data_IF_633733802680
#
_entry.id   IF_633733802680
#
_cell.length_a   1.000
_cell.length_b   1.000
_cell.length_c   1.000
_cell.angle_alpha   90.00
_cell.angle_beta   90.00
_cell.angle_gamma   90.00
#
_symmetry.space_group_name_H-M   'P 1'
#
loop_
_entity.id
_entity.type
_entity.pdbx_description
1 polymer ?
#
# COMPACT_ATOMS: atom_id res chain seq x y z
N UNK A 1 37.71 29.53 9.00
CA UNK A 1 36.52 28.70 7.86
C UNK A 1 37.25 27.32 7.74
N UNK A 2 37.09 26.21 7.85
CA UNK A 2 37.54 25.27 7.34
C UNK A 2 36.36 24.58 6.75
N UNK A 3 36.38 24.43 5.05
CA UNK A 3 35.04 23.36 4.46
C UNK A 3 35.70 21.75 4.93
N UNK A 4 34.64 21.28 5.75
CA UNK A 4 34.89 19.74 5.97
C UNK A 4 34.09 19.20 5.00
N UNK A 5 34.41 18.12 4.24
CA UNK A 5 33.93 17.06 3.24
C UNK A 5 33.09 15.90 3.93
N UNK A 6 32.34 15.83 3.99
CA UNK A 6 32.30 14.45 5.03
C UNK A 6 31.75 13.71 3.92
N UNK A 7 32.18 12.29 3.78
CA UNK A 7 32.56 10.99 2.60
C UNK A 7 31.13 10.20 3.19
N UNK A 8 30.58 9.72 2.25
CA UNK A 8 29.84 8.29 2.90
C UNK A 8 30.48 6.98 4.11
N UNK A 9 30.38 7.52 4.89
CA UNK A 9 31.22 5.73 6.11
C UNK A 9 30.36 5.09 5.54
N UNK A 10 31.69 3.49 6.00
CA UNK A 10 30.69 2.51 5.55
C UNK A 10 29.59 1.69 6.62
N UNK A 11 28.38 1.49 5.96
CA UNK A 11 27.39 1.03 6.59
C UNK A 11 27.29 -0.22 7.01
N UNK A 12 28.09 -1.24 6.48
CA UNK A 12 27.88 -2.70 7.26
C UNK A 12 29.08 -3.51 6.10
N UNK A 13 29.29 -4.64 6.66
CA UNK A 13 30.14 -5.61 5.81
C UNK A 13 29.53 -5.53 4.93
N UNK A 14 30.79 -5.62 3.72
CA UNK A 14 30.22 -5.84 2.05
C UNK A 14 29.40 -4.96 0.82
N UNK A 15 29.25 -3.59 1.55
CA UNK A 15 28.73 -2.49 1.05
C UNK A 15 29.25 -2.02 0.31
N UNK A 16 28.95 -1.58 -0.76
CA UNK A 16 29.78 -0.97 -1.57
C UNK A 16 29.08 0.58 -2.42
N UNK A 17 27.95 0.64 -1.61
CA UNK A 17 27.22 1.67 -2.63
C UNK A 17 25.10 1.71 -1.47
N UNK A 18 25.27 2.91 -1.30
CA UNK A 18 23.95 3.12 -1.19
C UNK A 18 23.12 4.36 -1.82
N UNK A 19 22.00 4.20 -1.79
CA UNK A 19 20.62 4.84 -2.24
C UNK A 19 20.46 6.07 -1.24
N UNK A 20 20.38 7.03 -1.71
CA UNK A 20 19.64 8.78 -0.93
C UNK A 20 18.38 8.18 -0.83
N UNK A 21 17.71 7.81 0.41
CA UNK A 21 16.00 7.58 0.26
C UNK A 21 15.44 9.00 0.81
N UNK A 22 16.42 9.92 1.75
CA UNK A 22 15.72 11.39 2.14
C UNK A 22 16.78 11.87 3.08
N UNK A 23 16.96 13.03 2.60
CA UNK A 23 17.88 13.96 3.56
C UNK A 23 16.96 15.22 4.27
N UNK A 24 17.49 14.76 5.20
CA UNK A 24 16.91 15.88 6.34
C UNK A 24 17.02 17.43 6.45
N UNK A 25 17.93 17.24 6.00
CA UNK A 25 18.74 18.83 6.01
C UNK A 25 18.89 19.37 4.59
N UNK A 26 18.72 20.75 4.46
CA UNK A 26 19.09 21.56 3.07
C UNK A 26 20.33 22.62 3.07
N UNK A 27 20.74 22.59 1.91
CA UNK A 27 21.70 23.60 1.86
C UNK A 27 21.77 24.94 3.04
N UNK A 28 22.60 25.70 3.23
CA UNK A 28 22.45 26.63 4.34
C UNK A 28 21.75 25.90 5.73
N UNK A 29 21.36 25.13 6.09
CA UNK A 29 20.72 24.73 7.29
C UNK A 29 21.98 24.91 8.49
N UNK A 30 21.98 24.76 9.70
CA UNK A 30 22.86 24.83 10.57
C UNK A 30 22.68 23.28 11.26
N UNK A 31 23.26 22.84 11.39
CA UNK A 31 23.74 21.43 12.09
C UNK A 31 24.62 21.02 13.29
N UNK A 32 23.94 20.55 14.49
CA UNK A 32 24.55 20.41 15.42
C UNK A 32 26.02 18.66 15.28
N UNK A 33 26.89 18.16 15.55
CA UNK A 33 27.65 16.88 15.81
C UNK A 33 26.23 16.03 16.38
N UNK A 34 25.87 15.01 15.70
CA UNK A 34 24.94 13.83 15.95
C UNK A 34 23.80 14.38 15.73
N UNK A 35 23.20 15.49 14.95
CA UNK A 35 22.12 15.40 14.40
C UNK A 35 22.16 15.14 12.77
N UNK A 36 20.17 13.89 12.45
CA UNK A 36 20.33 13.50 11.32
C UNK A 36 20.71 14.19 10.42
N UNK A 37 21.31 13.84 9.53
CA UNK A 37 21.26 14.56 7.98
C UNK A 37 20.93 13.88 6.63
N UNK A 38 20.83 12.32 6.40
CA UNK A 38 20.57 11.43 5.68
C UNK A 38 20.19 10.52 6.01
N UNK A 39 19.13 10.00 5.21
CA UNK A 39 19.11 8.31 5.36
C UNK A 39 19.48 7.24 4.16
N UNK A 40 20.20 6.84 4.00
CA UNK A 40 20.92 6.00 3.40
C UNK A 40 20.13 4.76 2.83
N UNK A 41 19.95 4.38 2.39
CA UNK A 41 19.08 2.48 2.14
C UNK A 41 20.56 1.84 1.25
N UNK A 42 21.03 0.64 2.03
CA UNK A 42 21.79 -0.82 1.16
C UNK A 42 20.75 -1.51 1.23
N UNK A 43 21.72 -2.61 0.31
CA UNK A 43 20.86 -3.98 0.21
C UNK A 43 19.91 -4.40 1.73
N UNK A 44 20.44 -4.34 2.84
CA UNK A 44 20.05 -5.14 3.80
C UNK A 44 19.07 -4.38 5.10
N UNK A 45 19.75 -3.05 4.94
CA UNK A 45 18.90 -2.05 6.17
C UNK A 45 18.69 -0.34 5.48
N UNK A 46 17.70 0.61 5.49
CA UNK A 46 18.01 2.15 5.81
C UNK A 46 18.55 2.87 7.28
N UNK A 47 19.58 3.29 7.26
CA UNK A 47 20.72 3.48 7.74
C UNK A 47 20.45 5.30 7.64
N UNK A 48 20.17 5.62 8.86
CA UNK A 48 20.07 7.38 9.29
C UNK A 48 22.00 7.62 9.43
N UNK A 49 22.56 8.82 8.69
CA UNK A 49 23.85 8.76 8.68
C UNK A 49 23.54 10.43 9.74
N UNK A 50 24.54 10.51 10.68
CA UNK A 50 24.27 11.63 11.56
C UNK A 50 25.29 12.91 11.35
N UNK A 51 25.29 14.37 11.54
CA UNK A 51 26.39 14.85 10.92
C UNK A 51 28.07 14.26 12.11
N UNK A 52 28.90 14.88 11.43
CA UNK A 52 30.01 14.20 12.15
C UNK A 52 30.53 15.57 12.99
N UNK A 53 30.29 16.82 12.65
CA UNK A 53 30.82 18.03 13.40
C UNK A 53 29.69 19.04 13.42
N UNK A 54 29.54 20.08 13.90
CA UNK A 54 28.36 21.22 14.44
C UNK A 54 28.99 22.23 13.06
N UNK A 55 28.21 22.55 12.22
CA UNK A 55 28.62 23.41 10.98
C UNK A 55 27.22 24.21 10.01
N UNK A 56 27.58 24.56 9.34
CA UNK A 56 26.33 25.53 7.90
C UNK A 56 26.85 24.72 6.64
N UNK A 57 25.59 23.85 6.27
CA UNK A 57 25.96 23.06 4.86
C UNK A 57 26.04 24.01 4.03
N UNK A 58 27.03 23.65 3.27
CA UNK A 58 27.52 24.19 2.00
C UNK A 58 27.27 23.82 0.73
N UNK A 59 27.26 22.40 0.90
CA UNK A 59 26.32 21.47 -0.54
C UNK A 59 26.35 20.33 -0.10
N UNK A 60 25.14 19.57 -0.75
CA UNK A 60 24.92 17.97 -1.01
C UNK A 60 25.20 17.63 -2.11
N UNK A 61 25.58 15.94 -1.94
CA UNK A 61 26.20 15.80 -2.85
C UNK A 61 24.82 14.42 -3.39
N UNK A 62 24.10 14.90 -4.68
CA UNK A 62 23.29 13.73 -4.85
C UNK A 62 22.08 13.96 -4.35
N UNK A 63 20.82 14.11 -5.50
CA UNK A 63 19.36 14.07 -5.49
C UNK A 63 18.97 12.47 -4.40
N UNK A 64 17.61 12.47 -3.69
CA UNK A 64 16.84 11.27 -3.47
C UNK A 64 16.88 10.54 -4.66
N UNK A 65 17.27 9.19 -4.37
CA UNK A 65 17.01 8.12 -5.30
C UNK A 65 18.46 7.86 -5.86
N UNK A 66 19.59 8.76 -5.74
CA UNK A 66 20.55 8.61 -6.24
C UNK A 66 21.86 7.61 -5.55
N UNK A 67 22.59 6.71 -6.31
CA UNK A 67 23.21 5.50 -5.92
C UNK A 67 24.70 6.46 -5.29
N UNK A 68 25.22 6.74 -4.09
CA UNK A 68 26.37 7.06 -3.80
C UNK A 68 27.08 5.67 -3.75
N UNK A 69 28.76 5.50 -3.68
CA UNK A 69 29.34 4.84 -3.53
C UNK A 69 30.46 5.22 -1.77
N UNK A 70 30.53 3.77 -1.22
CA UNK A 70 31.13 4.18 0.11
C UNK A 70 32.61 4.98 -0.16
N UNK A 71 32.84 5.73 0.95
CA UNK A 71 34.13 7.25 0.23
C UNK A 71 33.82 7.82 -0.70
N UNK A 72 33.00 8.16 -1.26
CA UNK A 72 32.26 8.95 -2.09
C UNK A 72 31.86 10.46 -1.24
N UNK A 73 32.04 11.68 -1.95
CA UNK A 73 31.56 12.97 -1.02
C UNK A 73 30.04 13.01 -0.56
N UNK A 74 29.92 13.05 0.49
CA UNK A 74 28.08 13.44 0.59
C UNK A 74 28.00 14.36 0.57
N UNK A 75 28.35 15.57 1.70
CA UNK A 75 27.88 17.09 1.41
C UNK A 75 29.47 17.41 1.89
N UNK A 76 29.36 19.15 1.85
CA UNK A 76 30.32 19.62 2.42
C UNK A 76 29.65 20.56 3.96
N UNK A 77 30.50 20.66 4.80
CA UNK A 77 30.14 21.86 5.95
C UNK A 77 30.99 22.71 6.21
N UNK A 78 30.48 24.04 6.78
CA UNK A 78 31.31 25.18 6.94
C UNK A 78 31.34 25.14 8.42
N UNK A 79 32.53 24.58 8.82
CA UNK A 79 32.59 24.34 9.97
C UNK A 79 33.29 25.70 10.90
N UNK A 80 33.34 26.39 11.72
CA UNK A 80 33.96 27.43 12.94
C UNK A 80 34.90 27.11 13.61
N UNK A 81 35.38 25.55 13.72
CA UNK A 81 36.69 25.56 14.49
C UNK A 81 37.50 24.34 13.33
N UNK A 82 38.92 24.65 13.87
CA UNK A 82 40.45 24.51 13.44
C UNK A 82 40.70 22.74 13.88
N UNK A 83 40.61 22.06 12.47
CA UNK A 83 40.49 20.50 12.42
C UNK A 83 41.12 19.99 11.24
N UNK A 84 42.93 20.08 11.68
CA UNK A 84 43.39 19.14 10.00
C UNK A 84 42.66 18.01 10.05
N UNK A 85 42.62 17.55 8.75
CA UNK A 85 42.67 15.74 8.66
C UNK A 85 43.90 15.97 7.62
N UNK A 86 44.34 14.54 7.39
CA UNK A 86 45.88 14.02 6.30
C UNK A 86 45.18 14.25 4.86
N UNK A 87 45.91 14.96 3.93
CA UNK A 87 46.02 14.95 2.67
C UNK A 87 46.03 13.61 2.56
N UNK A 88 44.92 12.51 0.96
CA UNK A 88 45.51 11.61 0.75
C UNK A 88 45.82 11.78 -0.45
N UNK A 89 46.85 11.11 -1.10
CA UNK A 89 47.72 11.24 -2.36
C UNK A 89 46.92 11.20 -3.48
N UNK A 90 47.08 11.86 -4.61
CA UNK A 90 46.74 11.91 -5.65
C UNK A 90 47.12 11.02 -6.57
N UNK A 91 45.91 9.80 -7.03
CA UNK A 91 46.48 9.14 -7.76
C UNK A 91 45.26 9.65 -9.30
N UNK A 92 45.83 9.76 -10.13
CA UNK A 92 45.50 10.20 -11.89
C UNK A 92 44.68 9.16 -12.28
N UNK A 93 43.12 9.29 -12.67
CA UNK A 93 42.81 8.38 -13.57
C UNK A 93 42.49 9.06 -14.55
N UNK A 94 42.94 8.33 -15.89
CA UNK A 94 42.49 8.32 -16.92
C UNK A 94 41.24 8.39 -17.45
N UNK A 95 41.02 9.36 -18.50
CA UNK A 95 40.04 9.56 -18.90
C UNK A 95 39.35 8.14 -19.77
N UNK A 96 38.46 7.76 -19.77
CA UNK A 96 37.95 7.01 -21.11
C UNK A 96 37.16 7.64 -22.19
N UNK A 97 38.03 7.40 -23.35
CA UNK A 97 37.68 8.19 -24.89
C UNK A 97 35.80 7.58 -25.14
N UNK A 98 35.34 9.06 -25.47
CA UNK A 98 33.94 9.07 -26.43
C UNK A 98 34.35 7.98 -27.35
N UNK A 99 33.18 7.33 -27.29
CA UNK A 99 32.11 6.44 -28.28
C UNK A 99 31.21 7.15 -29.22
N UNK A 100 30.96 7.57 -30.33
CA UNK A 100 30.56 8.54 -31.28
C UNK A 100 28.47 7.90 -31.28
N UNK A 101 28.14 8.80 -31.35
CA UNK A 101 26.59 8.74 -31.06
C UNK A 101 25.86 8.11 -32.72
N UNK A 102 24.64 7.12 -32.10
CA UNK A 102 24.07 6.97 -33.21
C UNK A 102 23.18 8.07 -34.09
N UNK A 103 22.86 7.48 -35.62
CA UNK A 103 22.30 8.59 -36.28
C UNK A 103 21.01 8.92 -35.74
N UNK A 104 20.61 9.97 -36.07
CA UNK A 104 19.42 10.64 -35.84
C UNK A 104 18.27 10.43 -37.00
N UNK A 105 16.95 9.74 -35.73
CA UNK A 105 15.94 8.96 -36.33
C UNK A 105 15.03 10.90 -36.93
N UNK A 106 14.35 10.66 -37.90
CA UNK A 106 13.92 11.76 -38.76
C UNK A 106 12.34 11.88 -37.98
N UNK A 107 12.08 13.37 -37.35
CA UNK A 107 10.87 13.82 -36.45
C UNK A 107 9.74 13.70 -37.12
N UNK A 108 8.79 13.25 -36.32
CA UNK A 108 7.44 13.22 -36.98
C UNK A 108 6.82 14.66 -37.72
N UNK A 109 6.26 14.27 -38.77
CA UNK A 109 5.71 15.25 -39.52
C UNK A 109 4.31 15.65 -38.91
N UNK A 110 3.89 16.89 -38.86
CA UNK A 110 2.89 17.73 -38.15
C UNK A 110 1.63 17.16 -38.28
N UNK A 111 0.73 16.59 -37.40
CA UNK A 111 -0.68 16.20 -38.17
C UNK A 111 -1.45 17.58 -37.98
N UNK A 112 -2.42 17.48 -39.46
CA UNK A 112 -3.65 18.42 -39.72
C UNK A 112 -4.05 18.71 -38.31
N UNK A 113 -3.73 20.47 -38.21
CA UNK A 113 -5.11 20.87 -37.20
C UNK A 113 -6.12 20.20 -37.69
N UNK A 114 -6.88 20.01 -36.46
CA UNK A 114 -8.58 19.63 -36.30
C UNK A 114 -9.08 21.11 -36.68
N UNK A 115 -10.27 21.82 -37.74
CA UNK A 115 -10.75 22.48 -37.50
C UNK A 115 -11.35 23.60 -36.31
N UNK A 116 -11.11 24.69 -35.88
CA UNK A 116 -12.03 25.41 -34.24
C UNK A 116 -13.39 25.06 -34.53
N UNK A 117 -14.05 24.85 -33.57
CA UNK A 117 -15.61 24.80 -33.83
C UNK A 117 -16.08 26.15 -33.65
N UNK A 118 -16.97 26.29 -34.63
CA UNK A 118 -17.20 28.03 -34.69
C UNK A 118 -18.12 27.99 -33.51
N UNK A 119 -18.63 29.31 -33.04
CA UNK A 119 -19.08 29.90 -32.06
C UNK A 119 -20.41 29.49 -31.71
N UNK A 120 -21.15 28.93 -31.16
CA UNK A 120 -22.40 27.96 -31.14
C UNK A 120 -22.98 29.12 -30.90
N UNK A 121 -23.95 29.96 -31.55
CA UNK A 121 -25.10 30.38 -30.83
C UNK A 121 -25.85 30.07 -30.01
N UNK A 122 -26.23 31.02 -28.72
CA UNK A 122 -26.48 30.47 -27.78
C UNK A 122 -28.05 30.63 -28.04
N UNK A 123 -28.81 29.62 -28.38
CA UNK A 123 -29.83 29.42 -28.85
C UNK A 123 -30.65 29.77 -27.04
N UNK A 124 -30.99 30.85 -26.72
CA UNK A 124 -32.02 31.28 -25.76
C UNK A 124 -33.22 30.10 -25.66
N UNK A 125 -33.49 28.61 -25.19
CA UNK A 125 -34.22 28.12 -24.91
C UNK A 125 -35.15 28.58 -23.84
N UNK A 126 -36.57 29.06 -23.88
CA UNK A 126 -37.20 29.77 -22.93
C UNK A 126 -37.68 28.68 -22.41
N UNK A 127 -36.67 28.72 -21.01
CA UNK A 127 -36.79 27.32 -19.97
C UNK A 127 -38.30 27.86 -19.57
N UNK A 128 -39.32 26.85 -19.83
CA UNK A 128 -40.75 26.40 -19.40
C UNK A 128 -40.68 26.92 -17.52
N UNK A 129 -41.23 27.47 -17.09
CA UNK A 129 -41.04 27.99 -15.68
C UNK A 129 -42.29 26.88 -15.17
N UNK A 130 -41.94 26.31 -14.23
CA UNK A 130 -42.62 25.19 -13.72
C UNK A 130 -42.95 25.78 -11.92
N UNK A 131 -44.45 26.43 -12.02
CA UNK A 131 -44.88 26.92 -11.26
C UNK A 131 -46.61 26.61 -10.86
N UNK A 132 -46.67 26.51 -9.64
CA UNK A 132 -48.29 26.15 -9.48
C UNK A 132 -49.27 27.78 -10.22
N UNK A 133 -50.20 27.65 -10.29
CA UNK A 133 -51.18 28.76 -10.36
C UNK A 133 -51.39 29.43 -9.43
N UNK A 134 -51.11 29.22 -8.26
CA UNK A 134 -51.35 30.22 -7.09
C UNK A 134 -50.19 30.81 -6.64
N UNK A 135 -48.60 30.19 -7.17
CA UNK A 135 -47.75 30.85 -6.86
C UNK A 135 -47.66 31.75 -7.96
N UNK A 136 -47.71 31.54 -9.35
CA UNK A 136 -48.37 32.60 -10.62
C UNK A 136 -48.97 33.45 -10.46
N UNK A 137 -49.90 33.31 -9.17
CA UNK A 137 -51.01 34.47 -9.02
C UNK A 137 -50.21 35.77 -8.21
N UNK A 138 -49.93 35.31 -7.20
CA UNK A 138 -48.88 36.02 -6.07
C UNK A 138 -47.65 36.83 -6.82
N UNK A 139 -46.67 35.38 -8.06
CA UNK A 139 -45.79 36.56 -8.27
C UNK A 139 -46.23 37.98 -9.36
N UNK A 140 -47.54 37.65 -10.30
CA UNK A 140 -47.95 38.61 -10.35
C UNK A 140 -48.77 39.98 -9.72
N UNK A 141 -49.17 39.52 -8.51
CA UNK A 141 -48.90 40.39 -7.23
C UNK A 141 -48.11 41.36 -6.96
N UNK A 142 -47.20 40.70 -7.11
CA UNK A 142 -45.24 41.43 -6.54
C UNK A 142 -44.85 41.88 -7.53
N UNK A 143 -45.31 41.90 -8.47
CA UNK A 143 -44.59 42.25 -9.97
C UNK A 143 -43.16 41.63 -10.38
N UNK A 144 -43.30 40.23 -10.00
CA UNK A 144 -42.07 39.40 -10.01
C UNK A 144 -41.78 38.25 -11.52
N UNK A 145 -40.69 38.63 -12.22
CA UNK A 145 -40.76 37.69 -13.18
C UNK A 145 -40.13 35.97 -12.39
N UNK A 146 -40.91 35.38 -12.88
CA UNK A 146 -40.38 34.10 -12.64
C UNK A 146 -39.51 33.37 -12.74
N UNK A 147 -39.11 34.22 -13.75
CA UNK A 147 -37.95 33.21 -14.61
C UNK A 147 -36.27 33.47 -13.85
N UNK A 148 -36.55 34.23 -13.14
CA UNK A 148 -35.58 34.69 -12.36
C UNK A 148 -35.46 34.12 -10.85
N UNK A 149 -36.94 33.24 -10.40
CA UNK A 149 -37.13 32.63 -9.17
C UNK A 149 -36.43 31.35 -9.18
N UNK A 150 -35.93 31.01 -8.65
CA UNK A 150 -34.68 30.01 -8.30
C UNK A 150 -35.84 28.29 -8.15
N UNK A 151 -36.73 27.97 -8.67
CA UNK A 151 -37.44 26.87 -7.78
C UNK A 151 -36.92 25.70 -6.74
N UNK A 152 -37.20 25.65 -5.92
CA UNK A 152 -36.50 24.33 -4.81
C UNK A 152 -37.19 22.92 -5.01
N UNK A 153 -38.61 23.05 -5.92
CA UNK A 153 -38.89 21.40 -5.87
C UNK A 153 -38.42 20.58 -6.61
N UNK A 154 -39.52 19.38 -6.75
CA UNK A 154 -39.10 18.55 -7.83
C UNK A 154 -39.37 18.72 -9.44
N UNK A 155 -38.45 18.79 -10.06
CA UNK A 155 -38.24 19.25 -11.82
C UNK A 155 -38.31 20.70 -11.38
N UNK A 156 -37.62 21.01 -10.06
CA UNK A 156 -37.43 22.88 -10.11
C UNK A 156 -38.00 23.66 -10.37
N UNK A 157 -39.74 23.21 -9.79
CA UNK A 157 -40.55 23.47 -9.66
C UNK A 157 -40.93 24.63 -8.70
N UNK A 158 -41.07 26.10 -8.52
CA UNK A 158 -41.38 26.94 -7.88
C UNK A 158 -42.04 26.65 -6.77
N UNK A 159 -41.78 27.02 -5.49
CA UNK A 159 -42.59 26.81 -4.44
C UNK A 159 -43.18 28.34 -3.91
N UNK A 160 -44.31 28.36 -2.87
CA UNK A 160 -44.52 29.85 -2.38
C UNK A 160 -43.16 30.21 -1.57
N UNK A 161 -42.80 29.49 -0.89
CA UNK A 161 -41.13 29.90 -0.28
C UNK A 161 -40.30 30.11 -1.19
N UNK A 162 -39.87 30.03 -2.26
CA UNK A 162 -38.85 30.41 -2.88
C UNK A 162 -39.30 31.67 -3.67
N UNK A 163 -40.63 31.94 -3.80
CA UNK A 163 -41.05 33.29 -4.19
C UNK A 163 -41.01 34.14 -3.05
N UNK A 164 -41.02 33.96 -1.79
CA UNK A 164 -41.24 34.55 -0.86
C UNK A 164 -39.78 35.61 0.09
N UNK A 165 -38.38 34.20 0.21
CA UNK A 165 -37.60 34.52 -0.36
C UNK A 165 -36.73 35.22 -1.19
N UNK A 166 -37.41 35.04 -2.63
CA UNK A 166 -36.91 36.41 -3.65
C UNK A 166 -37.24 37.62 -3.00
N UNK A 167 -38.67 37.79 -2.84
CA UNK A 167 -39.38 39.08 -2.68
C UNK A 167 -38.76 39.63 -0.98
N UNK A 168 -38.54 38.65 -0.32
CA UNK A 168 -37.41 38.99 0.82
C UNK A 168 -36.16 39.75 0.81
N UNK A 169 -35.46 38.83 -0.59
CA UNK A 169 -34.09 39.62 -0.85
C UNK A 169 -33.98 40.57 -2.25
N UNK A 170 -35.06 41.32 -2.46
CA UNK A 170 -35.48 42.74 -2.88
C UNK A 170 -34.81 42.04 -4.33
N UNK A 171 -35.66 41.18 -4.98
CA UNK A 171 -35.60 40.54 -6.29
C UNK A 171 -34.06 40.46 -6.57
N UNK A 172 -33.11 40.34 -5.57
CA UNK A 172 -31.75 39.79 -5.63
C UNK A 172 -31.60 38.38 -6.28
N UNK A 173 -31.27 37.14 -6.67
CA UNK A 173 -31.22 36.19 -7.18
C UNK A 173 -30.17 35.74 -6.09
N UNK A 174 -30.98 35.34 -4.68
CA UNK A 174 -29.72 34.54 -4.10
C UNK A 174 -29.01 33.10 -4.42
N UNK A 175 -28.23 33.57 -4.92
CA UNK A 175 -27.71 32.05 -5.88
C UNK A 175 -27.01 31.70 -4.64
N UNK A 176 -27.41 30.29 -4.14
CA UNK A 176 -26.54 29.27 -3.51
C UNK A 176 -25.34 29.46 -3.77
N UNK A 177 -23.84 30.18 -2.60
CA UNK A 177 -22.84 29.88 -3.34
C UNK A 177 -22.54 28.87 -4.06
N UNK A 178 -22.11 29.08 -5.22
CA UNK A 178 -21.47 28.22 -6.57
C UNK A 178 -20.90 26.95 -5.76
N UNK A 179 -21.76 25.62 -5.84
CA UNK A 179 -20.81 24.93 -4.71
C UNK A 179 -19.36 24.71 -5.47
N UNK A 180 -18.40 24.66 -4.36
CA UNK A 180 -16.89 24.48 -4.55
C UNK A 180 -16.28 23.65 -5.98
N UNK A 181 -17.13 22.90 -6.40
CA UNK A 181 -16.89 22.01 -7.26
C UNK A 181 -16.08 21.78 -8.53
N UNK A 182 -16.42 23.55 -8.86
CA UNK A 182 -16.45 24.20 -10.47
C UNK A 182 -14.32 23.96 -10.59
N UNK A 183 -13.67 24.08 -9.93
CA UNK A 183 -12.13 24.55 -9.79
C UNK A 183 -11.52 23.29 -10.54
N UNK A 184 -11.27 23.23 -11.55
CA UNK A 184 -10.39 22.45 -12.33
C UNK A 184 -9.25 22.14 -11.48
N UNK A 185 -8.61 20.72 -11.44
CA UNK A 185 -7.55 20.24 -10.51
C UNK A 185 -6.59 20.08 -11.78
N UNK A 186 -5.23 20.47 -12.15
CA UNK A 186 -4.71 20.41 -13.01
C UNK A 186 -3.22 20.57 -12.82
N UNK A 187 -3.16 20.36 -11.33
CA UNK A 187 -1.31 20.67 -10.75
C UNK A 187 -1.16 18.88 -10.50
N UNK A 188 -0.16 18.43 -11.46
CA UNK A 188 0.21 17.09 -11.47
C UNK A 188 1.55 17.05 -10.67
N UNK A 189 1.97 16.65 -9.48
CA UNK A 189 3.26 16.42 -8.61
C UNK A 189 3.77 14.78 -8.78
N UNK A 190 4.75 15.07 -9.82
CA UNK A 190 5.59 13.92 -9.51
C UNK A 190 6.24 14.00 -8.23
N UNK A 191 6.37 12.43 -8.16
CA UNK A 191 6.86 11.93 -7.02
C UNK A 191 7.59 10.67 -7.49
N UNK A 192 9.34 10.50 -7.36
CA UNK A 192 10.40 9.47 -7.64
C UNK A 192 9.90 8.56 -6.68
N UNK A 193 10.03 7.43 -7.46
CA UNK A 193 9.68 6.07 -6.56
C UNK A 193 11.15 5.38 -5.94
N UNK A 194 11.52 5.97 -4.74
CA UNK A 194 13.00 5.32 -3.78
C UNK A 194 12.76 4.53 -2.51
N UNK A 195 14.11 3.81 -2.64
CA UNK A 195 14.40 3.14 -1.12
C UNK A 195 13.23 2.01 -1.43
N UNK A 196 12.24 1.52 -0.17
CA UNK A 196 11.73 0.31 0.45
C UNK A 196 10.36 0.31 -0.97
N UNK A 197 10.16 1.59 -1.20
CA UNK A 197 8.92 1.24 -2.47
C UNK A 197 9.92 0.96 -3.55
N UNK A 198 10.73 1.57 -4.17
CA UNK A 198 11.33 0.68 -5.33
C UNK A 198 11.78 -0.97 -5.27
N UNK A 199 11.85 -1.31 -4.43
CA UNK A 199 12.50 -2.55 -4.40
C UNK A 199 11.00 -3.53 -4.03
N UNK A 200 10.26 -3.07 -3.31
CA UNK A 200 8.71 -3.53 -3.37
C UNK A 200 8.06 -3.54 -4.82
N UNK A 201 8.42 -2.54 -5.43
CA UNK A 201 8.13 -2.31 -7.03
C UNK A 201 8.71 -3.34 -7.87
N UNK A 202 10.29 -3.79 -7.73
CA UNK A 202 10.95 -4.61 -8.47
C UNK A 202 10.49 -5.94 -7.99
N UNK A 203 10.04 -6.27 -6.82
CA UNK A 203 9.73 -7.45 -6.30
C UNK A 203 8.58 -7.89 -6.93
N UNK A 204 7.73 -7.11 -6.79
CA UNK A 204 6.60 -6.98 -7.18
C UNK A 204 5.71 -7.36 -8.92
N UNK A 205 7.00 -6.97 -9.37
CA UNK A 205 7.20 -6.53 -10.70
C UNK A 205 7.88 -7.88 -11.40
N UNK A 206 8.71 -8.68 -10.66
CA UNK A 206 9.81 -9.70 -10.57
C UNK A 206 8.70 -11.29 -10.37
N UNK A 207 7.87 -11.12 -9.68
CA UNK A 207 6.67 -12.25 -9.30
C UNK A 207 5.79 -11.85 -10.60
N UNK A 208 5.55 -10.64 -10.85
CA UNK A 208 3.82 -10.78 -11.83
C UNK A 208 4.49 -11.33 -13.13
N UNK A 209 5.93 -11.16 -13.06
CA UNK A 209 6.46 -11.26 -14.58
C UNK A 209 7.03 -12.64 -14.79
N UNK A 210 6.94 -13.72 -13.54
CA UNK A 210 8.14 -14.95 -13.73
C UNK A 210 6.67 -16.01 -13.66
N UNK A 211 6.02 -15.82 -12.59
CA UNK A 211 4.81 -16.47 -12.20
C UNK A 211 3.91 -16.32 -12.97
N UNK A 212 3.22 -17.45 -13.36
CA UNK A 212 1.48 -17.65 -13.91
C UNK A 212 0.55 -17.83 -12.65
N UNK A 213 0.28 -16.92 -12.42
CA UNK A 213 -0.78 -16.57 -11.19
C UNK A 213 -2.38 -17.12 -11.55
N UNK A 214 -2.70 -18.07 -11.34
CA UNK A 214 -3.85 -18.32 -10.94
C UNK A 214 -4.76 -18.01 -9.94
N UNK A 215 -5.88 -17.52 -9.94
CA UNK A 215 -6.59 -17.36 -8.39
C UNK A 215 -7.57 -18.47 -8.09
N UNK A 216 -8.24 -18.81 -6.88
CA UNK A 216 -8.95 -19.91 -6.33
C UNK A 216 -9.75 -18.70 -5.24
N UNK A 217 -11.61 -18.54 -5.37
CA UNK A 217 -11.83 -17.69 -4.28
C UNK A 217 -12.87 -18.79 -3.58
N UNK A 218 -12.80 -18.79 -2.18
CA UNK A 218 -14.05 -19.58 -1.90
C UNK A 218 -15.12 -18.48 -0.47
N UNK A 219 -15.98 -19.42 -0.10
CA UNK A 219 -17.12 -18.66 0.76
C UNK A 219 -16.69 -19.72 1.87
N UNK A 220 -16.51 -19.15 3.55
CA UNK A 220 -16.30 -20.35 4.26
C UNK A 220 -17.39 -19.51 5.47
N UNK A 221 -18.17 -20.28 6.00
CA UNK A 221 -18.99 -20.20 7.07
C UNK A 221 -18.00 -20.14 8.37
N UNK A 222 -17.89 -19.15 9.04
CA UNK A 222 -16.87 -18.77 10.30
C UNK A 222 -17.91 -18.61 11.85
N UNK A 223 -19.23 -18.88 11.74
CA UNK A 223 -20.18 -18.82 12.91
C UNK A 223 -19.18 -19.04 14.05
N UNK A 224 -19.17 -21.04 13.46
CA UNK A 224 -18.76 -21.73 14.95
C UNK A 224 -17.71 -21.41 15.23
N UNK A 225 -16.77 -20.72 14.63
CA UNK A 225 -15.06 -20.47 14.75
C UNK A 225 -15.33 -18.95 15.48
N UNK A 226 -16.08 -18.26 15.30
CA UNK A 226 -16.57 -16.86 16.03
C UNK A 226 -16.84 -17.02 17.13
N UNK A 227 -17.76 -17.98 17.44
CA UNK A 227 -18.45 -18.29 18.87
C UNK A 227 -17.46 -18.98 19.63
N UNK A 228 -16.00 -20.16 19.23
CA UNK A 228 -14.84 -20.12 19.85
C UNK A 228 -14.25 -19.47 20.35
N UNK A 229 -13.70 -17.91 19.33
CA UNK A 229 -13.16 -17.44 19.74
C UNK A 229 -13.67 -16.27 20.79
N UNK A 230 -14.81 -16.37 20.53
CA UNK A 230 -15.74 -15.36 22.18
C UNK A 230 -15.19 -15.81 22.85
N UNK A 231 -15.65 -17.46 22.93
CA UNK A 231 -15.43 -18.03 24.56
C UNK A 231 -13.79 -17.72 24.84
N UNK A 232 -12.79 -18.36 23.95
CA UNK A 232 -11.51 -18.21 24.34
C UNK A 232 -11.14 -16.73 24.75
N UNK A 233 -11.68 -15.86 24.15
CA UNK A 233 -11.27 -14.13 24.44
C UNK A 233 -11.95 -13.78 25.80
N UNK A 234 -13.21 -14.77 25.90
CA UNK A 234 -13.65 -14.49 27.50
C UNK A 234 -12.83 -15.11 28.60
N UNK A 235 -12.47 -15.92 28.12
CA UNK A 235 -12.23 -16.80 29.44
C UNK A 235 -10.34 -16.64 29.26
N UNK A 236 -9.57 -15.98 28.63
CA UNK A 236 -8.50 -15.58 28.64
C UNK A 236 -7.54 -15.22 29.85
N UNK A 237 -6.28 -15.94 29.99
CA UNK A 237 -5.76 -14.78 31.32
C UNK A 237 -5.50 -13.38 30.59
N UNK A 238 -5.03 -12.52 31.81
CA UNK A 238 -4.26 -11.52 31.40
C UNK A 238 -3.14 -11.51 30.92
N UNK A 239 -2.64 -12.65 30.87
CA UNK A 239 -0.69 -12.98 29.80
C UNK A 239 -1.09 -13.22 28.62
N UNK A 240 -2.54 -13.54 28.08
CA UNK A 240 -2.61 -14.12 26.88
C UNK A 240 -3.49 -13.27 26.20
N UNK A 241 -2.91 -13.29 24.56
CA UNK A 241 -3.43 -11.82 23.92
C UNK A 241 -4.75 -12.40 23.62
N UNK A 242 -5.35 -10.76 22.86
CA UNK A 242 -6.54 -11.30 21.73
C UNK A 242 -6.69 -11.92 20.92
N UNK A 243 -7.28 -12.69 20.91
CA UNK A 243 -7.07 -13.94 20.00
C UNK A 243 -8.25 -13.14 18.45
N UNK A 244 -7.68 -12.93 17.23
CA UNK A 244 -8.18 -12.37 16.02
C UNK A 244 -8.60 -14.28 14.75
N UNK A 245 -9.43 -13.38 13.72
CA UNK A 245 -9.05 -14.85 13.00
C UNK A 245 -8.21 -15.36 12.78
N UNK A 246 -6.55 -14.89 12.23
CA UNK A 246 -5.36 -15.23 11.82
C UNK A 246 -5.02 -16.51 12.41
N UNK A 247 -4.66 -16.39 13.65
CA UNK A 247 -3.91 -17.57 14.54
C UNK A 247 -4.66 -19.04 14.24
N UNK A 248 -6.46 -18.52 14.23
CA UNK A 248 -6.28 -20.00 13.48
C UNK A 248 -6.43 -20.41 12.44
N UNK A 249 -6.31 -19.29 11.54
CA UNK A 249 -5.58 -19.90 10.11
C UNK A 249 -4.51 -20.38 10.08
N UNK A 250 -3.63 -19.45 10.54
CA UNK A 250 -2.22 -20.06 10.86
C UNK A 250 -2.11 -21.47 11.26
N UNK A 251 -2.74 -21.93 12.38
CA UNK A 251 -2.70 -23.22 12.77
C UNK A 251 -3.48 -24.28 11.94
N UNK A 252 -4.61 -24.02 11.40
CA UNK A 252 -4.75 -24.96 10.59
C UNK A 252 -4.61 -25.04 8.89
N UNK A 253 -3.55 -24.38 8.65
CA UNK A 253 -2.56 -24.49 7.48
C UNK A 253 -1.62 -24.88 7.87
N UNK A 254 -1.29 -24.71 9.12
CA UNK A 254 0.47 -25.50 9.25
C UNK A 254 0.21 -27.14 9.49
N UNK A 255 -1.37 -27.50 10.32
CA UNK A 255 -1.88 -28.84 10.58
C UNK A 255 -2.18 -29.52 8.63
N UNK A 256 -2.68 -28.78 7.82
CA UNK A 256 -2.83 -29.26 6.33
C UNK A 256 -1.78 -28.87 5.75
N UNK A 257 -0.83 -28.17 5.85
CA UNK A 257 0.41 -28.66 4.91
C UNK A 257 1.19 -29.71 4.82
N UNK A 258 1.20 -30.46 5.32
CA UNK A 258 1.81 -31.65 5.19
C UNK A 258 0.96 -32.41 4.31
N UNK A 259 0.04 -32.44 3.83
CA UNK A 259 -1.39 -33.26 3.16
C UNK A 259 -1.29 -32.76 1.59
N UNK A 260 -0.66 -31.45 1.53
CA UNK A 260 -0.54 -30.28 0.16
C UNK A 260 0.86 -29.92 -0.01
N UNK A 261 1.96 -30.38 0.13
CA UNK A 261 3.43 -30.22 0.29
C UNK A 261 3.78 -29.17 -1.04
N UNK A 262 3.09 -29.43 -2.18
CA UNK A 262 3.33 -29.12 -3.23
C UNK A 262 3.18 -27.19 -2.77
N UNK A 263 1.98 -26.60 -2.44
CA UNK A 263 1.51 -25.60 -1.88
C UNK A 263 2.37 -24.64 -0.78
N UNK A 264 3.39 -25.41 0.12
CA UNK A 264 4.36 -25.22 0.96
C UNK A 264 6.06 -25.10 0.46
N UNK A 265 6.03 -24.76 -0.59
CA UNK A 265 6.72 -24.47 -1.27
C UNK A 265 7.34 -23.51 -1.94
N UNK A 266 8.99 -23.08 -2.33
CA UNK A 266 9.34 -22.28 -2.96
C UNK A 266 10.25 -22.81 -4.49
N UNK A 267 10.13 -22.29 -5.16
CA UNK A 267 10.67 -22.36 -6.96
C UNK A 267 11.55 -21.64 -6.87
N UNK A 268 12.82 -22.03 -7.51
CA UNK A 268 13.99 -22.02 -8.06
C UNK A 268 13.93 -21.57 -9.31
N UNK A 269 13.25 -20.46 -10.26
CA UNK A 269 12.88 -20.28 -11.59
C UNK A 269 15.02 -20.30 -12.38
N UNK A 270 16.32 -20.74 -11.37
CA UNK A 270 17.25 -20.74 -12.12
C UNK A 270 17.40 -21.72 -12.40
N UNK A 271 17.59 -22.83 -10.85
CA UNK A 271 17.71 -24.25 -11.67
C UNK A 271 16.42 -25.09 -11.91
N UNK A 272 15.40 -24.52 -11.79
CA UNK A 272 14.08 -24.99 -12.30
C UNK A 272 13.31 -26.00 -11.37
N UNK A 273 14.51 -25.61 -9.88
CA UNK A 273 13.68 -27.08 -9.05
C UNK A 273 13.01 -26.35 -7.92
N UNK A 274 12.02 -27.14 -7.62
CA UNK A 274 10.82 -26.79 -6.59
C UNK A 274 11.07 -27.24 -5.19
N UNK A 275 11.27 -26.40 -4.34
CA UNK A 275 12.08 -26.82 -2.47
C UNK A 275 10.44 -27.11 -1.68
N UNK A 276 10.43 -28.52 -1.52
CA UNK A 276 9.13 -28.53 -0.51
C UNK A 276 9.94 -28.23 0.72
N UNK A 277 8.97 -27.82 1.62
CA UNK A 277 9.44 -27.60 2.99
C UNK A 277 8.44 -27.87 3.69
N UNK A 278 9.36 -28.65 4.70
CA UNK A 278 8.53 -29.27 5.85
C UNK A 278 8.15 -28.25 6.41
N UNK A 279 9.09 -27.41 6.99
CA UNK A 279 8.89 -26.22 8.05
C UNK A 279 7.39 -25.61 7.71
N UNK A 280 6.20 -25.19 8.63
CA UNK A 280 5.41 -23.99 7.75
C UNK A 280 5.60 -22.29 8.67
N UNK A 281 6.51 -21.66 7.62
CA UNK A 281 6.89 -20.43 8.32
C UNK A 281 5.66 -19.62 7.43
N UNK A 282 4.92 -19.10 8.41
CA UNK A 282 3.91 -17.56 7.92
C UNK A 282 4.74 -16.64 7.73
N UNK A 283 4.48 -16.31 6.79
CA UNK A 283 4.06 -14.62 6.11
C UNK A 283 3.33 -14.35 6.55
N UNK A 284 3.22 -13.22 6.97
CA UNK A 284 1.80 -11.89 7.52
C UNK A 284 2.40 -10.65 7.20
N UNK A 285 1.57 -10.56 5.97
CA UNK A 285 1.60 -9.02 5.24
C UNK A 285 0.62 -7.84 6.24
N UNK A 286 2.02 -6.86 6.13
CA UNK A 286 1.63 -5.94 7.71
C UNK A 286 1.58 -4.70 6.86
N UNK A 287 1.00 -3.62 6.83
CA UNK A 287 1.10 -2.28 6.92
C UNK A 287 1.54 -1.87 7.92
N UNK A 288 2.42 -0.69 7.06
CA UNK A 288 3.54 0.56 7.93
C UNK A 288 3.47 1.54 7.33
N UNK A 289 4.14 2.48 7.98
CA UNK A 289 4.01 3.97 7.51
C UNK A 289 5.01 4.13 6.29
N UNK A 290 6.19 3.20 6.53
CA UNK A 290 7.09 2.86 5.28
C UNK A 290 6.51 2.04 4.31
N UNK A 291 5.51 1.34 4.26
CA UNK A 291 5.13 0.63 2.95
C UNK A 291 4.88 -0.93 4.15
N UNK A 292 4.44 -1.92 2.96
CA UNK A 292 4.22 -3.18 3.20
C UNK A 292 5.61 -4.38 3.45
N UNK A 293 5.83 -4.50 4.69
CA UNK A 293 6.31 -5.68 5.19
C UNK A 293 5.45 -6.82 5.37
N UNK A 294 6.60 -8.08 4.84
CA UNK A 294 5.59 -9.11 5.34
C UNK A 294 6.84 -9.99 6.37
N UNK A 295 6.39 -9.30 7.95
CA UNK A 295 7.59 -10.54 8.87
C UNK A 295 6.76 -11.73 8.74
N UNK A 296 7.63 -12.96 9.45
CA UNK A 296 7.24 -14.21 9.29
C UNK A 296 7.26 -14.67 10.80
N UNK A 297 6.20 -15.53 10.89
CA UNK A 297 6.52 -16.45 12.19
C UNK A 297 5.96 -17.77 11.89
N UNK A 298 8.02 -18.16 12.28
CA UNK A 298 8.53 -19.34 12.14
C UNK A 298 7.88 -20.53 13.04
N UNK A 299 7.89 -21.95 12.15
CA UNK A 299 7.65 -23.14 12.47
C UNK A 299 6.27 -23.13 13.48
N UNK A 300 5.14 -22.56 13.21
CA UNK A 300 3.89 -22.32 13.31
C UNK A 300 3.25 -23.98 13.77
N UNK A 301 3.60 -24.82 12.69
CA UNK A 301 3.38 -26.36 13.16
C UNK A 301 4.01 -27.24 14.46
N UNK A 302 4.58 -26.10 15.44
CA UNK A 302 5.29 -26.30 16.77
C UNK A 302 4.57 -25.51 18.00
N UNK A 303 3.88 -24.69 17.22
CA UNK A 303 2.97 -23.50 18.13
C UNK A 303 1.52 -23.57 18.51
N UNK A 304 0.94 -23.93 19.57
CA UNK A 304 -0.32 -23.48 20.12
C UNK A 304 -1.03 -22.51 19.59
N UNK A 305 -2.55 -22.32 20.13
CA UNK A 305 -3.17 -20.97 19.39
C UNK A 305 -2.74 -19.48 20.06
N UNK A 306 -2.13 -19.36 21.59
CA UNK A 306 -1.91 -18.41 22.18
C UNK A 306 -0.18 -18.17 21.68
N UNK A 307 0.75 -19.21 21.68
CA UNK A 307 2.27 -19.06 20.94
C UNK A 307 2.06 -18.58 19.68
N UNK A 308 1.23 -18.93 18.81
CA UNK A 308 0.70 -18.36 17.72
C UNK A 308 0.31 -16.73 17.70
N UNK A 309 -0.56 -16.53 18.40
CA UNK A 309 -0.89 -15.24 18.32
C UNK A 309 0.34 -14.30 18.87
N UNK A 310 0.39 -14.87 20.18
CA UNK A 310 1.53 -13.96 20.66
C UNK A 310 2.95 -13.78 19.85
N UNK A 311 3.23 -14.79 18.59
CA UNK A 311 4.88 -14.35 17.65
C UNK A 311 4.19 -13.59 16.60
N UNK A 312 2.52 -13.81 16.01
CA UNK A 312 2.18 -12.98 15.40
C UNK A 312 2.12 -11.39 15.31
N UNK A 313 1.78 -11.42 17.44
CA UNK A 313 1.36 -9.62 17.41
C UNK A 313 3.00 -9.00 17.18
N UNK A 314 3.85 -10.21 18.25
CA UNK A 314 5.23 -9.47 17.95
C UNK A 314 6.09 -9.37 16.74
N UNK A 315 5.99 -10.07 15.98
CA UNK A 315 6.70 -9.80 14.55
C UNK A 315 5.88 -8.40 13.80
N UNK A 316 4.62 -8.50 14.05
CA UNK A 316 3.73 -7.71 13.51
C UNK A 316 4.20 -6.29 13.98
N UNK A 317 4.66 -5.84 15.17
CA UNK A 317 4.79 -5.03 15.90
C UNK A 317 6.16 -4.38 15.89
N UNK A 318 7.26 -5.51 15.96
CA UNK A 318 8.46 -5.39 15.34
C UNK A 318 8.55 -4.36 13.94
N UNK A 319 7.44 -5.45 13.21
CA UNK A 319 7.67 -4.46 11.28
C UNK A 319 7.17 -3.29 11.39
N UNK A 320 5.68 -2.91 12.34
CA UNK A 320 5.54 -1.50 12.83
C UNK A 320 6.57 -0.61 13.01
N UNK A 321 7.13 -0.70 14.29
CA UNK A 321 7.98 0.07 14.91
C UNK A 321 9.32 0.09 14.34
N UNK A 322 9.64 -0.79 12.89
CA UNK A 322 10.81 -0.42 12.18
C UNK A 322 12.00 -1.31 12.78
N UNK A 323 11.82 -2.18 13.59
CA UNK A 323 12.64 -2.71 14.54
C UNK A 323 13.15 -4.41 14.31
N UNK A 324 11.91 -4.75 13.19
CA UNK A 324 12.28 -5.99 12.30
C UNK A 324 13.28 -6.68 12.08
N UNK A 325 14.28 -7.45 12.74
CA UNK A 325 15.32 -7.74 12.13
C UNK A 325 15.61 -8.76 10.75
N UNK A 326 16.24 -9.07 9.79
CA UNK A 326 16.36 -9.32 8.89
C UNK A 326 15.81 -11.06 8.65
N UNK A 327 15.99 -11.83 9.98
CA UNK A 327 15.83 -13.28 10.35
C UNK A 327 14.20 -12.96 10.21
N UNK A 328 13.34 -12.10 10.82
CA UNK A 328 12.25 -12.15 11.41
C UNK A 328 11.60 -11.37 10.19
N UNK A 329 12.23 -11.49 8.62
CA UNK A 329 11.38 -10.47 7.32
C UNK A 329 11.65 -11.39 6.35
N UNK A 330 12.56 -12.67 6.59
CA UNK A 330 12.37 -13.54 5.56
C UNK A 330 12.47 -15.40 5.99
N UNK A 331 12.28 -15.82 5.07
CA UNK A 331 12.69 -17.30 5.73
C UNK A 331 11.02 -17.99 4.99
N UNK A 332 9.89 -17.31 5.05
CA UNK A 332 8.67 -17.69 4.85
C UNK A 332 8.26 -18.49 4.04
N UNK A 333 7.77 -19.22 4.16
CA UNK A 333 7.25 -20.85 2.86
C UNK A 333 5.77 -20.46 2.55
N UNK A 334 4.68 -19.86 2.94
CA UNK A 334 3.46 -18.73 2.08
C UNK A 334 3.08 -17.93 2.79
N UNK A 335 2.63 -17.07 2.05
CA UNK A 335 2.11 -15.49 2.75
C UNK A 335 0.29 -15.09 2.68
N UNK A 336 0.01 -15.11 3.94
CA UNK A 336 -1.05 -14.78 4.41
C UNK A 336 -1.42 -13.17 4.59
N UNK A 337 -2.37 -12.73 3.28
CA UNK A 337 -2.23 -10.82 3.48
C UNK A 337 -4.16 -10.96 4.08
N UNK A 338 -4.14 -9.63 4.90
CA UNK A 338 -5.39 -9.42 5.70
C UNK A 338 -6.10 -7.63 5.73
N UNK A 339 -6.51 -7.35 5.06
CA UNK A 339 -6.78 -5.97 5.27
C UNK A 339 -7.86 -5.77 6.36
N UNK A 340 -8.66 -6.62 7.27
CA UNK A 340 -9.06 -6.73 8.21
C UNK A 340 -10.84 -5.95 8.05
N UNK A 341 -10.96 -5.01 8.44
CA UNK A 341 -12.27 -4.78 8.74
C UNK A 341 -12.69 -4.01 7.40
N UNK A 342 -11.20 -3.19 6.45
CA UNK A 342 -11.04 -2.20 5.40
C UNK A 342 -11.04 -3.27 4.15
N UNK A 343 -10.92 -4.86 4.82
CA UNK A 343 -10.71 -5.69 3.68
C UNK A 343 -12.82 -5.84 2.87
N UNK A 344 -11.94 -5.78 1.41
CA UNK A 344 -13.13 -6.12 0.47
C UNK A 344 -13.91 -7.75 0.65
N UNK A 345 -14.55 -7.87 -0.84
CA UNK A 345 -15.00 -9.28 -1.11
C UNK A 345 -13.95 -10.47 -1.44
N UNK A 346 -13.29 -9.45 -2.19
CA UNK A 346 -12.23 -10.60 -2.80
C UNK A 346 -10.54 -9.92 -3.16
N UNK A 347 -9.94 -10.44 -3.40
CA UNK A 347 -8.44 -9.87 -4.40
C UNK A 347 -7.91 -10.57 -4.83
N UNK A 348 -6.80 -10.26 -5.99
CA UNK A 348 -6.16 -11.41 -6.68
C UNK A 348 -4.83 -11.07 -6.07
N UNK A 349 -4.16 -11.48 -4.80
CA UNK A 349 -3.10 -11.10 -4.02
C UNK A 349 -2.01 -11.37 -5.39
N UNK A 350 -0.67 -11.05 -5.07
CA UNK A 350 0.71 -11.32 -5.56
C UNK A 350 1.57 -11.98 -4.78
N UNK A 351 2.16 -13.20 -5.48
CA UNK A 351 2.68 -13.76 -4.66
C UNK A 351 4.08 -13.51 -3.96
N UNK A 352 4.14 -13.72 -3.15
CA UNK A 352 5.68 -13.68 -2.50
C UNK A 352 6.64 -14.52 -3.28
N UNK A 353 7.13 -13.91 -4.28
CA UNK A 353 8.53 -14.44 -5.03
C UNK A 353 9.80 -14.59 -3.76
N UNK A 354 10.31 -16.10 -3.41
CA UNK A 354 10.02 -17.82 -4.60
C UNK A 354 8.92 -18.31 -3.77
N UNK A 355 7.64 -17.79 -3.14
CA UNK A 355 6.84 -18.47 -2.41
C UNK A 355 6.07 -19.04 -3.83
N UNK A 356 4.96 -20.25 -3.57
CA UNK A 356 3.89 -20.63 -4.82
C UNK A 356 3.07 -20.54 -4.36
N UNK A 357 2.09 -19.89 -3.05
CA UNK A 357 0.88 -19.45 -3.03
C UNK A 357 1.23 -18.56 -1.77
N UNK A 358 -0.15 -17.78 -2.06
CA UNK A 358 -0.63 -16.32 -1.02
C UNK A 358 -1.92 -17.20 -0.73
N UNK A 359 -2.74 -16.45 0.09
CA UNK A 359 -3.71 -16.51 0.81
C UNK A 359 -4.66 -14.99 1.13
N UNK A 360 -5.20 -14.53 0.78
CA UNK A 360 -6.11 -13.34 1.09
C UNK A 360 -7.43 -13.64 1.84
N UNK A 361 -7.04 -13.40 3.36
CA UNK A 361 -8.15 -13.22 3.79
C UNK A 361 -9.41 -11.71 4.05
N UNK A 362 -10.31 -12.28 3.69
CA UNK A 362 -11.08 -10.74 3.77
C UNK A 362 -12.36 -10.54 4.87
N UNK A 363 -12.72 -9.80 4.73
CA UNK A 363 -14.04 -9.07 5.77
C UNK A 363 -15.28 -10.32 6.05
N UNK A 364 -15.29 -10.56 7.31
CA UNK A 364 -16.28 -11.77 8.01
C UNK A 364 -17.47 -10.60 8.13
N UNK A 365 -18.99 -10.94 7.69
CA UNK A 365 -19.99 -10.61 7.54
C UNK A 365 -21.00 -11.11 8.08
N UNK A 366 -22.03 -10.85 8.32
CA UNK A 366 -23.41 -11.54 8.63
C UNK A 366 -24.33 -11.64 7.35
N UNK A 367 -24.86 -12.87 6.70
CA UNK A 367 -25.09 -12.73 5.56
C UNK A 367 -26.40 -13.77 5.84
N UNK A 368 -27.57 -13.32 5.29
CA UNK A 368 -28.63 -14.63 5.01
C UNK A 368 -28.22 -15.86 4.13
N UNK A 369 -28.18 -16.87 4.76
CA UNK A 369 -28.32 -18.33 3.66
C UNK A 369 -28.49 -19.35 3.80
N UNK A 370 -29.18 -19.77 2.53
CA UNK A 370 -30.31 -21.06 3.01
C UNK A 370 -29.44 -22.65 3.33
N UNK A 371 -29.92 -22.66 4.48
CA UNK A 371 -29.71 -24.48 4.94
C UNK A 371 -30.75 -25.10 5.26
N UNK A 372 -30.81 -26.22 4.88
CA UNK A 372 -31.43 -27.21 5.21
C UNK A 372 -33.21 -26.76 5.05
N UNK A 373 -33.41 -26.36 4.43
CA UNK A 373 -34.81 -25.46 3.48
C UNK A 373 -35.24 -23.88 3.80
N UNK A 374 -34.13 -23.63 4.95
CA UNK A 374 -34.48 -22.37 6.08
C UNK A 374 -33.57 -21.06 5.67
N UNK A 375 -34.11 -20.15 5.54
CA UNK A 375 -33.08 -19.13 5.70
C UNK A 375 -32.62 -18.47 6.90
N UNK A 376 -31.06 -18.72 7.40
CA UNK A 376 -30.68 -18.08 8.13
C UNK A 376 -29.23 -17.15 8.21
N UNK A 377 -29.13 -16.28 9.38
CA UNK A 377 -28.09 -15.39 9.41
C UNK A 377 -26.81 -16.28 9.97
N UNK A 378 -25.86 -16.60 8.96
CA UNK A 378 -24.18 -16.67 9.26
C UNK A 378 -23.31 -15.75 9.41
N UNK A 379 -22.09 -16.10 9.60
CA UNK A 379 -21.08 -15.45 9.96
C UNK A 379 -20.17 -15.57 8.51
N UNK A 380 -20.22 -14.88 7.45
CA UNK A 380 -19.16 -15.49 6.01
C UNK A 380 -17.88 -14.57 5.83
N UNK A 381 -16.77 -15.33 5.86
CA UNK A 381 -15.81 -14.65 5.40
C UNK A 381 -15.37 -15.26 4.00
N UNK A 382 -14.86 -14.12 3.55
CA UNK A 382 -14.50 -14.88 1.96
C UNK A 382 -12.57 -15.60 1.63
N UNK A 383 -12.47 -16.58 1.13
CA UNK A 383 -10.81 -16.57 0.91
C UNK A 383 -10.50 -16.03 -0.55
N UNK A 384 -9.27 -15.05 -0.34
CA UNK A 384 -9.29 -15.68 -2.54
C UNK A 384 -7.57 -16.26 -2.15
N UNK A 385 -7.33 -16.81 -2.76
CA UNK A 385 -5.63 -17.32 -2.79
C UNK A 385 -5.22 -17.14 -4.52
N UNK A 386 -3.68 -17.26 -4.60
CA UNK A 386 -3.28 -17.14 -5.82
C UNK A 386 -2.07 -18.12 -5.49
N UNK A 387 -1.75 -19.03 -6.82
CA UNK A 387 -1.32 -20.26 -7.07
C UNK A 387 -0.18 -19.87 -8.34
N UNK A 388 1.14 -20.24 -7.87
CA UNK A 388 1.53 -20.40 -9.44
C UNK A 388 1.67 -21.87 -9.81
N UNK A 389 1.08 -21.42 -11.04
CA UNK A 389 0.72 -22.79 -11.95
C UNK A 389 1.72 -23.62 -12.70
N UNK A 390 2.82 -23.15 -12.47
CA UNK A 390 3.93 -24.24 -12.67
C UNK A 390 4.06 -25.23 -11.66
N UNK A 391 3.40 -25.43 -10.14
CA UNK A 391 4.43 -25.45 -9.63
C UNK A 391 2.87 -26.29 -8.58
N UNK A 392 1.88 -25.75 -8.86
CA UNK A 392 0.21 -26.10 -8.38
C UNK A 392 -0.06 -26.23 -8.81
N UNK A 393 -1.45 -27.12 -9.48
CA UNK A 393 -2.39 -27.41 -10.23
C UNK A 393 -3.44 -26.79 -9.40
N UNK A 394 -4.53 -26.35 -10.40
CA UNK A 394 -6.01 -26.19 -10.18
C UNK A 394 -6.81 -27.05 -8.88
N UNK A 395 -6.87 -28.21 -8.98
CA UNK A 395 -7.22 -29.45 -8.28
C UNK A 395 -6.59 -29.26 -6.80
N UNK A 396 -5.21 -28.96 -6.86
CA UNK A 396 -4.32 -29.14 -5.71
C UNK A 396 -4.70 -27.50 -4.56
N UNK A 397 -4.84 -26.49 -5.21
CA UNK A 397 -4.92 -25.33 -5.18
C UNK A 397 -6.56 -24.90 -4.48
N UNK A 398 -7.27 -26.00 -5.31
CA UNK A 398 -8.61 -26.01 -4.90
C UNK A 398 -9.17 -26.99 -3.65
N UNK A 399 -7.90 -28.33 -3.40
CA UNK A 399 -8.03 -29.17 -2.47
C UNK A 399 -7.62 -28.18 -1.07
N UNK A 400 -6.23 -27.57 -0.93
CA UNK A 400 -5.94 -26.88 0.19
C UNK A 400 -7.06 -26.39 0.78
N UNK A 401 -7.82 -25.19 -0.38
CA UNK A 401 -8.62 -24.00 0.16
C UNK A 401 -9.61 -24.82 1.26
N UNK A 402 -10.71 -26.05 0.31
CA UNK A 402 -11.49 -26.90 1.12
C UNK A 402 -11.06 -27.95 2.27
N UNK A 403 -9.60 -28.17 2.09
CA UNK A 403 -9.28 -28.66 3.39
C UNK A 403 -9.36 -27.46 4.68
N UNK A 404 -8.99 -26.07 4.25
CA UNK A 404 -8.64 -25.45 5.15
C UNK A 404 -9.80 -24.66 5.10
N UNK A 405 -11.11 -24.50 4.58
CA UNK A 405 -12.67 -24.19 4.76
C UNK A 405 -13.44 -25.44 5.90
N UNK A 406 -12.77 -26.83 5.52
CA UNK A 406 -13.59 -27.57 6.27
C UNK A 406 -13.27 -27.34 7.86
N UNK A 407 -12.29 -27.04 8.15
CA UNK A 407 -11.01 -26.71 9.27
C UNK A 407 -11.97 -25.53 9.80
N UNK A 408 -12.00 -24.46 8.83
CA UNK A 408 -12.80 -23.13 9.74
C UNK A 408 -14.03 -23.17 10.29
N UNK A 409 -14.78 -24.03 9.60
CA UNK A 409 -15.82 -24.26 9.58
C UNK A 409 -16.66 -25.50 10.49
N UNK A 410 -15.50 -26.38 11.02
CA UNK A 410 -15.46 -26.82 12.40
C UNK A 410 -14.61 -26.69 13.12
N UNK A 411 -14.20 -26.36 13.87
CA UNK A 411 -13.23 -25.79 14.29
C UNK A 411 -12.38 -26.42 15.36
N UNK A 412 -13.36 -27.13 16.03
CA UNK A 412 -12.58 -28.82 16.84
C UNK A 412 -11.69 -29.86 15.96
N UNK A 413 -11.78 -29.23 14.68
CA UNK A 413 -10.98 -30.33 13.72
C UNK A 413 -9.30 -29.58 13.94
N UNK A 414 -9.21 -27.99 14.34
CA UNK A 414 -8.22 -27.63 14.47
C UNK A 414 -7.38 -27.88 15.40
N UNK A 415 -8.01 -28.37 16.48
CA UNK A 415 -7.00 -28.93 18.03
C UNK A 415 -7.01 -30.34 18.10
N UNK A 416 -7.72 -31.11 17.40
CA UNK A 416 -7.91 -32.79 17.13
C UNK A 416 -6.34 -33.11 16.77
#
# INVERSE_FOLDING_TARGET
>A
MGNFVFKLPDIGEGVVEGEVVQWHVSVGDSVSEDDPIVDVMTDKATVTIPSPVSGVISSLSGDVGDMIAVGSSLMEIDSEGEGGGPAAEDTEVQEPVSEPDPPNAPEPSPAPKAPEPAPSEIQTQTRRVLASPAVRKRARENDVDLSNVRGSGPAGRIRHADLDAFIAAGGAVSGAPPMAYSLKRTEVTPVKVVGLRRKISEQMSLSKSRIPHFSYFEEVDITELENLRQILNSTRDQTQPKLTYLPFIMIALAKIMPDHPECNAHFDDEAGVVNRNAAVNLGIATQTDRGLYVPVVKHVESMDIWKTASEMQRVSGSARDGTASLDELTGSTFTITSLGREGGLGATPIINHPEVAILGVHKAREMPVARNGAVVIRRIMNLSSAFDHRVVDGADGASLIQHLKRMLENPALIFM
#
